data_IF_486753176958
#
_entry.id   IF_486753176958
#
_cell.length_a   1.000
_cell.length_b   1.000
_cell.length_c   1.000
_cell.angle_alpha   90.00
_cell.angle_beta   90.00
_cell.angle_gamma   90.00
#
_symmetry.space_group_name_H-M   'P 1'
#
loop_
_entity.id
_entity.type
_entity.pdbx_description
1 polymer ?
#
# COMPACT_ATOMS: atom_id res chain seq x y z
N UNK A 1 5.23 1.84 -28.03
CA UNK A 1 4.67 0.64 -27.69
C UNK A 1 3.26 2.16 -27.67
N UNK A 2 2.30 1.55 -28.56
CA UNK A 2 0.68 3.06 -28.42
C UNK A 2 -0.13 1.60 -27.22
N UNK A 3 -0.10 1.66 -26.10
CA UNK A 3 -0.69 1.59 -25.15
C UNK A 3 -2.22 1.95 -25.15
N UNK A 4 -3.12 1.47 -25.78
CA UNK A 4 -4.15 1.60 -26.38
C UNK A 4 -5.22 0.71 -24.93
N UNK A 5 -5.88 1.38 -24.15
CA UNK A 5 -6.34 1.17 -23.08
C UNK A 5 -8.20 1.05 -23.61
N UNK A 6 -8.44 -0.09 -23.30
CA UNK A 6 -10.26 0.07 -23.52
C UNK A 6 -10.89 -0.64 -22.57
N UNK A 7 -11.81 0.01 -22.10
CA UNK A 7 -12.80 -0.12 -21.25
C UNK A 7 -13.04 -1.93 -21.25
N UNK A 8 -12.93 -2.79 -20.01
CA UNK A 8 -13.39 -3.88 -20.30
C UNK A 8 -11.54 -4.80 -20.47
N UNK A 9 -10.72 -4.71 -20.78
CA UNK A 9 -9.55 -4.86 -21.11
C UNK A 9 -8.67 -5.18 -19.41
N UNK A 10 -8.31 -6.20 -18.99
CA UNK A 10 -7.42 -6.53 -18.06
C UNK A 10 -6.96 -5.60 -17.25
N UNK A 11 -7.09 -4.77 -16.37
CA UNK A 11 -6.82 -3.76 -15.98
C UNK A 11 -7.31 -2.29 -15.78
N UNK A 12 -8.32 -2.14 -16.70
CA UNK A 12 -9.24 -1.20 -17.48
C UNK A 12 -10.90 -1.74 -16.72
N UNK A 13 -10.71 -0.89 -15.64
CA UNK A 13 -12.19 -1.25 -14.95
C UNK A 13 -13.61 -0.28 -15.33
N UNK A 14 -14.16 -0.81 -16.18
CA UNK A 14 -15.20 0.03 -16.08
C UNK A 14 -15.89 0.54 -15.41
N UNK A 15 -16.04 2.18 -15.08
CA UNK A 15 -16.76 2.40 -13.52
C UNK A 15 -18.36 2.60 -14.16
N UNK A 16 -18.86 2.48 -15.43
CA UNK A 16 -19.72 2.30 -15.58
C UNK A 16 -20.64 1.06 -14.95
N UNK A 17 -20.36 -0.12 -14.89
CA UNK A 17 -20.89 -1.46 -14.23
C UNK A 17 -21.13 -1.04 -12.66
N UNK A 18 -20.59 0.06 -12.24
CA UNK A 18 -20.73 0.00 -10.48
C UNK A 18 -21.87 1.12 -10.46
N UNK A 19 -21.69 2.12 -11.44
CA UNK A 19 -23.08 3.45 -11.47
C UNK A 19 -24.38 2.06 -12.20
N UNK A 20 -24.44 1.48 -12.92
CA UNK A 20 -25.30 0.47 -12.91
C UNK A 20 -26.17 -0.37 -11.96
N UNK A 21 -25.38 -0.69 -11.21
CA UNK A 21 -25.30 -1.43 -10.06
C UNK A 21 -25.93 -0.79 -9.10
N UNK A 22 -25.59 0.51 -8.69
CA UNK A 22 -25.99 1.76 -7.60
C UNK A 22 -27.45 2.08 -8.40
N UNK A 23 -27.52 2.12 -9.50
CA UNK A 23 -28.75 2.65 -9.85
C UNK A 23 -29.80 1.58 -9.39
N UNK A 24 -29.48 0.22 -9.11
CA UNK A 24 -30.72 -0.64 -8.89
C UNK A 24 -31.13 -0.18 -6.91
N UNK A 25 -30.29 0.47 -6.33
CA UNK A 25 -30.69 0.40 -4.93
C UNK A 25 -31.45 1.08 -4.38
N UNK A 26 -32.36 0.72 -3.41
CA UNK A 26 -34.14 0.93 -2.96
C UNK A 26 -34.10 2.81 -2.80
N UNK A 27 -32.91 3.08 -2.80
CA UNK A 27 -32.78 4.72 -1.72
C UNK A 27 -31.48 5.36 -1.93
N UNK A 28 -32.29 6.91 -2.30
CA UNK A 28 -30.94 7.54 -3.01
C UNK A 28 -30.19 8.00 -2.01
N UNK A 29 -30.06 7.90 -0.64
CA UNK A 29 -29.38 7.76 0.58
C UNK A 29 -28.50 6.61 0.13
N UNK A 30 -29.45 4.99 -0.19
CA UNK A 30 -28.23 4.20 0.23
C UNK A 30 -27.32 3.77 -1.20
N UNK A 31 -27.82 4.66 -2.34
CA UNK A 31 -27.13 5.25 -3.60
C UNK A 31 -25.52 5.42 -3.56
N UNK A 32 -25.86 6.83 -2.54
CA UNK A 32 -24.61 7.75 -2.36
C UNK A 32 -23.92 6.75 -1.22
N UNK A 33 -24.10 5.82 -0.04
CA UNK A 33 -23.50 5.72 0.66
C UNK A 33 -22.76 4.25 -0.47
N UNK A 34 -23.23 3.68 -0.67
CA UNK A 34 -22.73 2.46 -1.58
C UNK A 34 -22.38 3.07 -2.64
N UNK A 35 -21.90 4.12 -3.11
CA UNK A 35 -21.07 4.15 -3.67
C UNK A 35 -19.55 4.81 -3.19
N UNK A 36 -19.34 5.39 -2.25
CA UNK A 36 -18.54 5.56 -1.10
C UNK A 36 -17.48 4.27 -0.89
N UNK A 37 -18.89 3.35 -0.43
CA UNK A 37 -18.10 1.91 -0.44
C UNK A 37 -17.46 1.05 -1.66
N UNK A 38 -18.01 1.31 -2.84
CA UNK A 38 -17.66 0.68 -3.84
C UNK A 38 -16.40 1.20 -4.64
N UNK A 39 -16.12 2.61 -4.56
CA UNK A 39 -14.99 3.63 -4.39
C UNK A 39 -13.93 2.97 -3.77
N UNK A 40 -14.55 2.81 -2.25
CA UNK A 40 -13.39 2.29 -1.37
C UNK A 40 -12.50 0.78 -1.84
N UNK A 41 -13.73 -0.02 -2.06
CA UNK A 41 -13.03 -1.68 -2.74
C UNK A 41 -12.50 -1.07 -3.84
N UNK A 42 -12.77 -0.60 -5.01
CA UNK A 42 -11.83 0.03 -6.35
C UNK A 42 -10.64 0.41 -5.67
N UNK A 43 -10.40 1.44 -4.97
CA UNK A 43 -8.87 1.95 -4.73
C UNK A 43 -8.24 1.17 -4.01
N UNK A 44 -8.50 -0.34 -3.30
CA UNK A 44 -7.63 -1.25 -2.87
C UNK A 44 -6.85 -1.68 -3.33
N UNK A 45 -7.09 -2.27 -5.25
CA UNK A 45 -6.34 -2.62 -6.02
C UNK A 45 -5.11 -1.51 -6.63
N UNK A 46 -5.35 -0.32 -6.35
CA UNK A 46 -4.47 0.47 -6.57
C UNK A 46 -3.38 0.79 -5.79
N UNK A 47 -3.80 0.74 -4.64
CA UNK A 47 -3.26 0.57 -3.15
C UNK A 47 -1.85 -0.56 -2.88
N UNK A 48 -2.61 -1.43 -3.44
CA UNK A 48 -1.46 -3.05 -4.01
C UNK A 48 -0.53 -2.67 -5.18
N UNK A 49 -0.94 -1.68 -6.05
CA UNK A 49 0.27 -1.46 -7.07
C UNK A 49 1.30 -0.09 -6.56
N UNK A 50 0.61 0.81 -5.53
CA UNK A 50 1.61 1.52 -5.34
C UNK A 50 2.53 1.35 -4.52
N UNK A 51 2.27 -0.01 -3.64
CA UNK A 51 3.04 -0.81 -2.68
C UNK A 51 4.05 -1.42 -3.94
N UNK A 52 3.83 -1.94 -4.20
CA UNK A 52 4.29 -2.77 -5.52
C UNK A 52 5.44 -1.41 -6.36
N UNK A 53 5.02 -0.44 -6.73
CA UNK A 53 5.69 0.52 -7.13
C UNK A 53 7.21 1.33 -6.44
N UNK A 54 6.95 1.15 -5.13
CA UNK A 54 7.56 1.33 -3.90
C UNK A 54 8.58 0.35 -3.99
N UNK A 55 8.47 -0.94 -4.17
CA UNK A 55 9.28 -2.14 -3.71
C UNK A 55 10.06 -2.36 -4.64
N UNK A 56 9.55 -1.55 -6.13
CA UNK A 56 10.20 -1.74 -7.14
C UNK A 56 11.16 -0.34 -7.57
N UNK A 57 11.21 0.44 -7.04
CA UNK A 57 11.96 1.86 -6.54
C UNK A 57 13.22 1.71 -5.28
N UNK A 58 12.50 0.86 -4.35
CA UNK A 58 13.45 0.41 -3.56
C UNK A 58 14.77 -0.61 -4.46
N UNK A 59 14.34 -1.49 -4.97
CA UNK A 59 15.24 -2.36 -5.54
C UNK A 59 15.87 -1.52 -6.53
N UNK A 60 15.80 -0.64 -7.47
CA UNK A 60 16.17 0.11 -8.50
C UNK A 60 17.02 0.98 -7.57
N UNK A 61 16.81 1.39 -6.45
CA UNK A 61 17.94 2.38 -5.28
C UNK A 61 19.13 1.72 -5.65
N UNK A 62 19.05 0.41 -5.10
CA UNK A 62 20.06 -0.44 -4.43
C UNK A 62 21.00 -1.14 -6.03
N UNK A 63 20.45 -1.66 -7.05
CA UNK A 63 21.22 -1.74 -8.34
C UNK A 63 22.33 -0.13 -7.93
N UNK A 64 21.91 0.62 -8.49
CA UNK A 64 22.53 2.31 -8.67
C UNK A 64 22.99 2.47 -7.70
N UNK A 65 22.79 2.00 -6.46
CA UNK A 65 23.76 2.04 -4.96
C UNK A 65 25.22 1.25 -5.31
N UNK A 66 24.86 0.06 -5.97
CA UNK A 66 25.93 -1.03 -6.37
C UNK A 66 26.46 -0.54 -7.28
N UNK A 67 26.21 0.26 -8.70
CA UNK A 67 27.04 0.68 -9.07
C UNK A 67 27.68 2.32 -9.38
N UNK A 68 27.38 2.79 -8.01
CA UNK A 68 27.73 3.90 -7.56
C UNK A 68 28.74 4.01 -6.72
N UNK A 69 28.57 2.51 -6.32
CA UNK A 69 29.84 2.05 -5.17
C UNK A 69 31.45 1.87 -5.94
N UNK A 70 31.22 0.65 -6.90
CA UNK A 70 31.70 0.54 -7.90
C UNK A 70 32.61 1.26 -8.52
N UNK A 71 31.90 2.17 -9.09
CA UNK A 71 32.14 3.07 -10.58
C UNK A 71 32.99 4.52 -10.28
N UNK A 72 32.59 5.29 -8.60
CA UNK A 72 33.00 6.87 -8.52
C UNK A 72 33.57 6.38 -7.06
N UNK A 73 34.67 7.09 -7.31
CA UNK A 73 35.48 7.42 -5.92
C UNK A 73 34.44 7.68 -4.76
N UNK A 74 35.12 7.29 -3.28
CA UNK A 74 34.37 7.34 -2.26
C UNK A 74 35.12 9.24 -2.09
N UNK A 75 34.11 9.77 -1.22
CA UNK A 75 34.15 11.05 -0.68
C UNK A 75 34.65 12.35 -2.04
N UNK A 76 34.19 12.28 -3.00
CA UNK A 76 34.37 13.26 -3.98
C UNK A 76 32.88 13.48 -4.13
N UNK A 77 32.78 15.11 -4.23
CA UNK A 77 31.12 15.81 -4.67
C UNK A 77 30.45 14.82 -5.74
N UNK A 78 30.96 14.12 -6.88
CA UNK A 78 29.79 13.42 -7.35
C UNK A 78 29.65 12.52 -6.47
N UNK A 79 30.08 11.56 -5.89
CA UNK A 79 29.93 10.59 -5.34
C UNK A 79 28.64 10.80 -3.59
N UNK A 80 29.20 11.88 -3.48
CA UNK A 80 28.23 11.91 -2.12
C UNK A 80 26.76 12.81 -2.68
N UNK A 81 26.80 13.32 -3.87
CA UNK A 81 25.39 13.89 -4.24
C UNK A 81 24.70 12.76 -4.83
N UNK A 82 25.03 11.71 -5.79
CA UNK A 82 24.62 10.76 -5.83
C UNK A 82 23.95 9.74 -5.26
N UNK A 83 25.03 9.39 -3.75
CA UNK A 83 24.41 8.83 -2.61
C UNK A 83 23.54 9.67 -1.85
N UNK A 84 23.08 10.53 -1.75
CA UNK A 84 22.16 11.77 -1.32
C UNK A 84 20.75 11.47 -2.33
N UNK A 85 21.36 11.80 -3.61
CA UNK A 85 20.02 11.01 -4.31
C UNK A 85 19.08 9.97 -4.40
N UNK A 86 19.77 9.08 -4.20
CA UNK A 86 19.37 7.36 -4.19
C UNK A 86 19.43 7.34 -2.45
N UNK A 87 19.42 7.74 -1.45
CA UNK A 87 18.96 7.68 -0.37
C UNK A 87 17.97 8.69 -0.26
N UNK A 88 16.95 9.43 -1.16
CA UNK A 88 16.43 10.28 -1.17
C UNK A 88 15.22 9.89 -2.06
N UNK A 89 15.19 8.86 -3.23
CA UNK A 89 14.10 8.17 -3.66
C UNK A 89 13.96 6.82 -3.07
N UNK A 90 15.01 6.39 -2.05
CA UNK A 90 14.79 5.43 -1.28
C UNK A 90 13.65 5.35 -0.37
N UNK A 91 13.96 6.76 0.38
CA UNK A 91 13.16 7.60 1.63
C UNK A 91 11.73 7.70 0.77
N UNK A 92 11.49 8.29 -0.17
CA UNK A 92 10.32 8.34 -1.26
C UNK A 92 9.15 6.93 -1.33
N UNK A 93 10.35 5.82 -1.86
CA UNK A 93 9.48 4.53 -1.63
C UNK A 93 9.00 4.35 -0.47
N UNK A 94 10.13 4.24 0.76
CA UNK A 94 9.69 3.67 1.91
C UNK A 94 8.27 4.84 2.42
N UNK A 95 8.06 5.96 1.85
CA UNK A 95 6.93 6.96 2.11
C UNK A 95 5.68 6.44 1.42
N UNK A 96 5.89 5.81 0.12
CA UNK A 96 4.65 5.70 -0.61
C UNK A 96 4.13 4.16 0.21
N UNK A 97 4.94 3.31 0.21
CA UNK A 97 4.37 1.84 0.77
C UNK A 97 3.65 2.48 2.52
N UNK A 98 4.29 3.25 3.20
CA UNK A 98 4.04 3.56 4.63
C UNK A 98 2.42 4.39 4.56
N UNK A 99 2.44 5.09 3.31
CA UNK A 99 1.12 5.67 3.11
C UNK A 99 0.12 5.04 2.46
N UNK A 100 0.28 3.80 1.86
CA UNK A 100 -0.48 2.92 0.97
C UNK A 100 -0.67 2.08 1.94
N UNK A 101 -0.67 1.64 3.46
CA UNK A 101 -0.74 0.96 4.56
C UNK A 101 -1.76 1.75 5.14
N UNK A 102 -1.74 3.01 5.52
CA UNK A 102 -2.66 4.19 6.21
C UNK A 102 -3.94 3.88 5.39
N UNK A 103 -3.84 3.93 3.78
CA UNK A 103 -5.36 4.10 3.22
C UNK A 103 -5.79 2.73 2.97
N UNK A 104 -5.16 1.67 2.99
CA UNK A 104 -6.11 0.69 2.88
C UNK A 104 -6.57 0.16 4.36
N UNK A 105 -5.95 0.60 5.70
CA UNK A 105 -6.87 0.86 6.03
C UNK A 105 -7.81 1.61 7.04
N UNK A 106 -7.88 2.70 6.06
CA UNK A 106 -8.87 3.76 6.05
C UNK A 106 -10.03 3.04 5.35
N UNK A 107 -9.61 2.73 4.60
CA UNK A 107 -10.42 1.95 3.12
C UNK A 107 -11.34 1.15 3.55
N UNK A 108 -10.85 0.08 4.49
CA UNK A 108 -11.36 -0.90 5.43
C UNK A 108 -11.92 -0.57 6.58
N UNK A 109 -12.00 0.47 7.20
CA UNK A 109 -12.57 1.31 8.48
C UNK A 109 -14.15 1.73 7.57
N UNK A 110 -13.66 2.98 6.71
CA UNK A 110 -14.83 3.41 5.92
C UNK A 110 -15.79 2.42 4.88
N UNK A 111 -15.24 1.24 4.65
CA UNK A 111 -16.20 0.84 4.42
C UNK A 111 -17.10 -0.24 5.37
N UNK A 112 -16.55 -0.63 6.51
CA UNK A 112 -16.90 -1.22 7.67
C UNK A 112 -18.08 -0.11 8.32
N UNK A 113 -17.83 1.12 8.34
CA UNK A 113 -19.27 1.99 8.99
C UNK A 113 -19.88 2.51 8.01
N UNK A 114 -19.64 2.36 6.82
CA UNK A 114 -20.64 3.05 6.00
C UNK A 114 -21.58 1.74 5.47
N UNK A 115 -21.51 0.20 6.21
CA UNK A 115 -22.40 -0.44 5.93
C UNK A 115 -23.43 -0.74 7.00
N UNK A 116 -23.88 0.29 7.74
CA UNK A 116 -25.01 0.30 8.38
C UNK A 116 -25.96 1.72 7.29
N UNK A 117 -25.60 2.37 6.45
CA UNK A 117 -26.33 2.76 5.33
C UNK A 117 -26.29 2.23 3.97
N UNK A 118 -25.49 0.91 3.88
CA UNK A 118 -25.71 -0.16 2.73
C UNK A 118 -26.26 -1.28 2.97
N UNK A 119 -27.85 -1.22 3.22
CA UNK A 119 -28.59 -2.58 3.82
C UNK A 119 -28.50 -3.34 2.20
N UNK A 120 -28.43 -3.43 1.33
CA UNK A 120 -28.27 -4.15 0.37
C UNK A 120 -26.91 -4.61 0.37
N UNK A 121 -25.96 -3.82 0.18
CA UNK A 121 -24.53 -4.39 0.53
C UNK A 121 -24.04 -5.41 1.33
N UNK A 122 -24.76 -5.09 2.93
CA UNK A 122 -24.00 -5.19 4.25
C UNK A 122 -25.40 -7.00 4.12
N UNK A 123 -26.43 -7.14 3.59
CA UNK A 123 -27.13 -8.09 3.25
C UNK A 123 -26.14 -9.14 2.75
N UNK A 124 -25.48 -9.09 1.46
CA UNK A 124 -24.52 -9.54 0.56
C UNK A 124 -23.05 -10.09 1.32
N UNK A 125 -22.78 -9.19 2.44
CA UNK A 125 -20.88 -9.51 3.16
C UNK A 125 -21.18 -10.37 4.25
N UNK A 126 -19.00 -10.36 4.12
CA UNK A 126 -19.31 -11.39 5.26
C UNK A 126 -17.92 -10.26 6.46
N UNK A 127 -19.09 -10.13 7.69
CA UNK A 127 -18.43 -9.47 8.47
C UNK A 127 -17.54 -9.64 9.55
N UNK A 128 -17.53 -11.21 9.11
CA UNK A 128 -16.42 -12.19 10.10
C UNK A 128 -14.80 -11.96 8.71
N UNK A 129 -15.02 -12.21 7.39
CA UNK A 129 -13.45 -11.95 7.05
C UNK A 129 -13.23 -10.52 6.67
N UNK A 130 -14.06 -9.61 7.00
CA UNK A 130 -13.76 -8.24 7.14
C UNK A 130 -12.97 -7.76 8.50
N UNK A 131 -13.61 -8.54 9.55
CA UNK A 131 -13.02 -8.75 10.95
C UNK A 131 -10.99 -8.93 10.70
N UNK A 132 -11.38 -10.39 10.19
CA UNK A 132 -9.87 -11.36 9.83
C UNK A 132 -8.75 -10.07 8.76
N UNK A 133 -9.29 -9.46 8.22
CA UNK A 133 -8.74 -8.48 7.52
C UNK A 133 -8.19 -7.32 7.96
N UNK A 134 -8.82 -6.26 9.03
CA UNK A 134 -8.34 -5.97 9.75
C UNK A 134 -7.24 -6.78 10.77
N UNK A 135 -7.15 -7.43 11.56
CA UNK A 135 -6.52 -8.16 12.37
C UNK A 135 -5.47 -8.50 11.56
N UNK A 136 -5.36 -9.36 10.21
CA UNK A 136 -4.20 -9.31 9.19
C UNK A 136 -3.09 -8.56 9.29
N UNK A 137 -4.12 -7.33 8.86
CA UNK A 137 -3.41 -5.90 8.43
C UNK A 137 -2.85 -5.64 9.57
N UNK A 138 -3.17 -5.44 10.18
CA UNK A 138 -2.23 -4.99 11.98
C UNK A 138 -1.12 -6.08 12.13
N UNK A 139 -1.46 -6.97 12.11
CA UNK A 139 -0.75 -8.53 12.58
C UNK A 139 0.55 -8.24 11.30
N UNK A 140 0.63 -8.17 10.36
CA UNK A 140 1.33 -8.05 8.93
C UNK A 140 2.31 -6.85 9.21
N UNK A 141 1.60 -5.70 9.38
CA UNK A 141 2.26 -4.14 9.63
C UNK A 141 1.78 -3.67 10.62
N UNK A 142 2.57 -3.26 11.72
CA UNK A 142 1.97 -2.88 13.28
C UNK A 142 2.21 -1.55 13.26
N UNK A 143 1.07 -0.70 13.43
CA UNK A 143 1.46 0.63 13.71
C UNK A 143 0.99 1.57 12.95
N UNK A 144 0.52 0.79 11.27
CA UNK A 144 0.56 1.34 10.19
C UNK A 144 -0.41 2.58 9.38
N UNK A 145 -1.03 3.16 10.83
CA UNK A 145 -1.71 3.95 11.27
C UNK A 145 -1.77 5.30 11.79
N UNK A 146 -0.10 5.10 12.53
CA UNK A 146 0.74 6.66 12.06
C UNK A 146 1.21 6.82 11.24
N UNK A 147 1.63 6.25 10.30
CA UNK A 147 2.42 6.54 8.77
C UNK A 147 2.14 7.85 8.13
N UNK A 148 0.59 8.21 8.22
CA UNK A 148 0.16 9.83 7.66
C UNK A 148 0.95 11.02 8.46
N UNK A 149 1.11 10.61 10.07
CA UNK A 149 1.37 11.68 10.76
C UNK A 149 3.04 11.90 10.90
N UNK A 150 3.59 10.55 10.79
CA UNK A 150 5.02 10.03 10.86
C UNK A 150 5.28 10.97 9.42
N UNK A 151 5.04 10.90 8.28
CA UNK A 151 5.22 11.26 7.04
C UNK A 151 4.90 12.93 7.05
N UNK A 152 3.36 13.27 7.22
CA UNK A 152 3.09 14.78 7.15
C UNK A 152 3.41 15.95 8.38
N UNK A 153 4.35 15.35 9.24
CA UNK A 153 4.42 16.34 11.15
C UNK A 153 6.31 16.15 10.88
N UNK A 154 6.85 15.93 10.14
CA UNK A 154 8.40 15.75 9.99
C UNK A 154 9.26 16.91 10.74
N UNK A 155 8.70 17.89 9.93
CA UNK A 155 9.48 19.16 10.42
C UNK A 155 8.88 19.62 12.21
N UNK A 156 7.76 19.80 12.31
CA UNK A 156 7.38 19.52 13.61
C UNK A 156 7.83 18.32 14.73
N UNK A 157 7.99 17.26 14.69
CA UNK A 157 8.54 16.62 15.71
C UNK A 157 10.04 16.72 15.63
N UNK A 158 10.68 17.49 14.89
CA UNK A 158 12.63 18.17 15.41
C UNK A 158 12.06 19.61 15.94
N UNK A 159 11.02 20.27 15.96
CA UNK A 159 10.91 21.68 16.58
C UNK A 159 11.35 21.62 17.96
N UNK A 160 11.59 20.62 18.36
CA UNK A 160 12.02 20.64 20.22
C UNK A 160 12.59 19.70 20.88
N UNK A 161 13.67 19.49 22.16
CA UNK A 161 14.31 18.21 22.58
C UNK A 161 12.85 17.62 22.81
N UNK A 162 11.69 18.14 23.46
CA UNK A 162 10.89 17.58 23.85
C UNK A 162 10.00 16.77 22.79
N UNK A 163 9.90 17.45 21.53
CA UNK A 163 8.86 17.09 20.49
C UNK A 163 9.66 15.54 20.07
N UNK A 164 11.07 16.04 20.06
CA UNK A 164 12.00 14.72 19.57
C UNK A 164 11.97 13.13 20.92
N UNK A 165 12.01 13.73 22.04
CA UNK A 165 11.47 12.62 22.91
C UNK A 165 10.56 12.24 23.26
N UNK A 166 8.82 12.82 22.56
CA UNK A 166 7.51 12.57 22.49
C UNK A 166 7.57 11.27 21.48
N UNK A 167 8.38 11.50 20.39
CA UNK A 167 7.91 10.75 18.77
C UNK A 167 9.01 9.71 19.09
N UNK A 168 10.22 9.65 20.21
CA UNK A 168 11.22 8.94 20.11
C UNK A 168 10.88 7.70 21.22
N UNK A 169 10.91 6.23 20.62
CA UNK A 169 10.99 5.04 21.49
C UNK A 169 11.94 4.73 21.95
N UNK A 170 11.53 3.31 23.29
CA UNK A 170 13.05 3.43 23.86
C UNK A 170 13.50 2.02 23.31
N UNK A 171 14.36 2.02 23.54
CA UNK A 171 15.73 0.93 23.29
C UNK A 171 16.44 0.68 24.29
N UNK A 172 17.41 -0.91 23.93
CA UNK A 172 18.20 -1.00 24.54
C UNK A 172 19.67 -0.06 24.59
N UNK A 173 19.89 0.39 25.99
CA UNK A 173 20.44 1.52 26.12
C UNK A 173 20.22 2.87 25.97
N UNK A 174 19.09 3.30 25.78
CA UNK A 174 18.13 5.12 25.27
C UNK A 174 17.31 5.28 24.73
N UNK A 175 17.00 5.71 24.18
CA UNK A 175 16.03 6.27 23.13
C UNK A 175 16.18 6.40 21.64
N UNK A 176 15.29 6.20 20.74
CA UNK A 176 16.01 6.10 19.13
C UNK A 176 14.37 7.21 18.71
N UNK A 177 15.02 8.00 18.10
CA UNK A 177 14.11 8.93 17.34
C UNK A 177 14.52 8.44 15.97
N UNK A 178 13.46 8.65 15.10
CA UNK A 178 13.46 8.15 13.15
C UNK A 178 12.53 9.39 12.47
N UNK A 179 13.12 9.97 11.53
CA UNK A 179 12.11 10.88 10.92
C UNK A 179 11.94 10.43 9.30
N UNK A 180 11.74 9.26 9.33
CA UNK A 180 12.08 8.51 8.08
C UNK A 180 13.04 8.05 7.59
N UNK A 181 13.49 6.92 7.58
CA UNK A 181 14.95 6.22 7.05
C UNK A 181 14.48 4.94 6.47
N UNK A 182 15.30 4.42 5.08
CA UNK A 182 15.24 3.08 4.74
C UNK A 182 16.44 2.69 5.54
N UNK A 183 16.40 1.27 6.34
CA UNK A 183 17.62 0.55 6.80
C UNK A 183 17.31 -1.06 6.22
N UNK A 184 17.96 -1.56 5.20
CA UNK A 184 18.32 -2.56 4.74
C UNK A 184 17.00 -2.59 3.70
N UNK A 185 16.12 -3.71 3.93
CA UNK A 185 14.95 -3.55 3.23
C UNK A 185 13.99 -2.50 3.70
N UNK A 186 14.23 -2.02 5.32
CA UNK A 186 12.92 -1.74 6.22
C UNK A 186 12.91 -0.23 5.70
N UNK A 187 11.47 0.45 5.79
CA UNK A 187 11.19 1.80 6.15
C UNK A 187 11.20 2.33 7.54
N UNK A 188 11.86 3.04 7.92
CA UNK A 188 11.41 3.30 9.93
C UNK A 188 11.13 4.49 9.93
N UNK A 189 10.08 4.47 10.64
CA UNK A 189 9.87 5.93 11.40
C UNK A 189 9.08 6.07 12.67
N UNK A 190 9.38 6.71 13.79
CA UNK A 190 8.70 6.92 15.04
C UNK A 190 7.85 8.39 15.39
N UNK A 191 7.08 7.81 16.05
CA UNK A 191 5.56 8.83 15.59
C UNK A 191 4.91 8.01 17.54
N UNK A 192 4.99 9.43 18.24
CA UNK A 192 4.34 9.20 19.47
C UNK A 192 4.47 7.86 20.24
N UNK A 193 5.86 7.37 20.53
CA UNK A 193 6.46 6.31 21.15
C UNK A 193 5.76 4.99 20.18
N UNK A 194 5.61 5.14 18.71
CA UNK A 194 5.29 4.37 18.42
C UNK A 194 6.48 4.09 17.07
N UNK A 195 6.93 2.80 16.87
CA UNK A 195 8.13 2.61 15.88
C UNK A 195 6.82 2.05 14.66
N UNK A 196 6.92 2.50 13.60
CA UNK A 196 6.84 2.08 12.14
C UNK A 196 8.11 1.61 11.62
N UNK A 197 7.64 0.17 11.23
CA UNK A 197 7.97 -0.68 10.61
C UNK A 197 7.50 -1.29 9.07
N UNK A 198 7.86 -0.91 7.97
CA UNK A 198 7.06 -1.15 6.43
C UNK A 198 8.11 -1.98 5.83
N UNK A 199 8.56 -3.35 5.50
CA UNK A 199 9.30 -3.17 4.87
C UNK A 199 9.20 -3.62 3.19
N UNK A 200 9.93 -3.32 2.28
CA UNK A 200 9.66 -3.02 1.25
C UNK A 200 10.42 -4.36 0.30
N UNK A 201 9.92 -5.14 0.22
CA UNK A 201 9.60 -6.32 -0.35
C UNK A 201 8.47 -7.23 -0.69
N UNK A 202 9.04 -7.87 -1.66
CA UNK A 202 7.82 -8.68 -2.55
C UNK A 202 7.18 -9.56 -1.55
N UNK A 203 7.57 -9.93 -0.65
CA UNK A 203 6.66 -10.78 0.23
C UNK A 203 5.68 -9.92 1.46
N UNK A 204 5.75 -8.79 1.57
CA UNK A 204 5.29 -7.73 1.89
C UNK A 204 4.19 -7.50 1.55
N UNK A 205 4.56 -6.83 0.16
CA UNK A 205 3.44 -6.57 -0.83
C UNK A 205 2.17 -7.59 -1.42
N UNK A 206 2.79 -8.85 -1.08
CA UNK A 206 2.12 -10.39 -1.08
C UNK A 206 0.79 -10.24 -0.07
N UNK A 207 2.14 -10.14 1.29
CA UNK A 207 1.00 -9.99 2.60
C UNK A 207 -0.38 -8.59 3.11
N UNK A 208 -0.06 -7.57 1.80
CA UNK A 208 -1.26 -6.98 1.78
C UNK A 208 -2.01 -7.30 0.40
N UNK A 209 -1.44 -7.30 -0.49
CA UNK A 209 -2.22 -8.71 -1.39
C UNK A 209 -3.20 -9.47 -1.15
N UNK A 210 -2.86 -10.05 0.15
CA UNK A 210 -3.93 -11.21 0.59
C UNK A 210 -4.48 -10.59 1.84
N UNK A 211 -4.69 -9.47 1.99
CA UNK A 211 -5.63 -8.64 3.28
C UNK A 211 -6.30 -8.25 2.23
N UNK A 212 -6.32 -7.63 0.88
CA UNK A 212 -6.99 -6.99 0.36
C UNK A 212 -8.15 -7.91 -0.40
N UNK A 213 -7.66 -9.41 -1.06
CA UNK A 213 -8.21 -10.48 -1.48
C UNK A 213 -9.15 -11.05 -0.65
N UNK A 214 -8.93 -10.97 1.01
CA UNK A 214 -9.81 -11.12 1.94
C UNK A 214 -10.79 -10.16 2.03
N UNK A 215 -10.29 -8.76 2.09
CA UNK A 215 -11.43 -7.75 1.86
C UNK A 215 -12.29 -8.49 0.86
N UNK A 216 -11.97 -8.22 -0.44
CA UNK A 216 -12.71 -8.94 -1.68
C UNK A 216 -13.98 -9.69 -1.50
N UNK A 217 -13.11 -10.72 -0.77
CA UNK A 217 -13.79 -12.43 -0.55
C UNK A 217 -15.29 -12.15 0.38
N UNK A 218 -15.41 -10.60 1.02
CA UNK A 218 -15.80 -10.46 1.89
C UNK A 218 -17.23 -9.78 1.35
N UNK A 219 -17.27 -9.54 -0.11
CA UNK A 219 -18.07 -9.04 -1.07
C UNK A 219 -18.39 -10.22 -2.15
N UNK A 220 -19.01 -11.00 -1.84
CA UNK A 220 -18.98 -12.55 -3.10
C UNK A 220 -19.88 -11.83 -4.34
N UNK A 221 -21.40 -11.10 -3.91
CA UNK A 221 -21.66 -10.27 -4.82
C UNK A 221 -20.60 -9.20 -5.80
N UNK A 222 -20.06 -8.72 -5.28
CA UNK A 222 -19.50 -7.55 -5.69
C UNK A 222 -18.12 -7.96 -6.71
N UNK A 223 -17.42 -9.03 -5.77
CA UNK A 223 -15.99 -9.36 -6.27
C UNK A 223 -15.59 -9.36 -8.00
N UNK A 224 -16.71 -9.95 -8.74
CA UNK A 224 -16.63 -9.48 -10.46
C UNK A 224 -16.46 -8.28 -10.76
N UNK A 225 -17.12 -7.68 -10.36
CA UNK A 225 -17.09 -5.69 -10.37
C UNK A 225 -16.46 -5.26 -9.54
N UNK A 226 -15.01 -5.93 -9.20
CA UNK A 226 -14.00 -5.16 -8.84
C UNK A 226 -12.64 -5.40 -9.43
N UNK A 227 -11.66 -4.49 -9.73
CA UNK A 227 -10.18 -4.56 -10.55
C UNK A 227 -9.80 -5.92 -9.95
N UNK A 228 -9.28 -6.53 -10.90
CA UNK A 228 -8.97 -7.95 -10.33
C UNK A 228 -7.49 -7.50 -9.83
N UNK A 229 -7.10 -8.51 -8.54
CA UNK A 229 -5.94 -8.46 -7.98
C UNK A 229 -5.07 -9.40 -8.29
N UNK A 230 -4.56 -8.83 -9.75
CA UNK A 230 -3.07 -9.49 -10.27
C UNK A 230 -1.89 -8.04 -9.73
N UNK A 231 -0.94 -8.47 -9.44
CA UNK A 231 0.59 -8.36 -10.35
C UNK A 231 1.64 -9.26 -9.82
N UNK A 232 2.28 -10.19 -10.63
CA UNK A 232 3.60 -10.26 -10.10
C UNK A 232 4.60 -11.57 -10.47
N UNK A 233 4.03 -12.84 -10.93
CA UNK A 233 4.46 -13.79 -11.72
C UNK A 233 3.85 -14.10 -13.17
N UNK A 234 5.13 -14.32 -13.78
CA UNK A 234 4.61 -14.59 -15.41
C UNK A 234 3.67 -15.88 -15.18
N UNK A 235 2.53 -16.29 -15.93
CA UNK A 235 1.76 -17.55 -16.53
C UNK A 235 2.81 -18.47 -16.16
N UNK A 236 2.42 -19.18 -15.78
CA UNK A 236 3.47 -20.33 -15.82
C UNK A 236 3.35 -20.97 -17.18
N UNK A 237 4.98 -20.90 -17.84
CA UNK A 237 4.99 -21.34 -19.02
C UNK A 237 3.99 -22.49 -19.53
N UNK A 238 3.21 -22.30 -20.84
CA UNK A 238 2.51 -23.49 -20.92
C UNK A 238 3.60 -24.33 -21.76
N UNK A 239 4.12 -25.15 -21.77
CA UNK A 239 5.32 -25.93 -22.07
C UNK A 239 4.60 -26.42 -23.22
N UNK A 240 4.40 -25.62 -24.14
CA UNK A 240 4.17 -26.04 -25.70
C UNK A 240 5.57 -26.59 -26.30
N UNK A 241 6.17 -27.73 -26.15
CA UNK A 241 7.03 -28.27 -26.79
C UNK A 241 6.67 -28.33 -28.01
N UNK A 242 7.27 -27.40 -28.53
CA UNK A 242 8.07 -27.53 -30.05
C UNK A 242 8.13 -29.12 -30.17
N UNK A 243 7.51 -29.50 -31.38
CA UNK A 243 7.44 -30.80 -32.05
C UNK A 243 9.05 -30.73 -33.03
N UNK A 244 10.46 -31.18 -32.48
CA UNK A 244 11.38 -31.12 -33.49
C UNK A 244 10.03 -31.94 -34.68
N UNK A 245 10.45 -31.30 -35.50
CA UNK A 245 10.65 -31.92 -36.85
C UNK A 245 11.27 -30.75 -38.08
#
# INVERSE_FOLDING_TARGET
>A
MNHSFVPGTPGVYDATELKEFVATLPTEEEQHHSMISLLNLRNLSSYVNDYASAVGLHRHVQDLRESVLRTEEPHTLVFNNHMHLLRNWDEMAGREAAMTLFHVGKALMQIRVNMRFTETIKAGSDADSLRKAAGELERAFPNYNIARHAAGHRAEAVGSLEQVKLHAVDIEGGQQFIIGNVQGDDYLSTFEKKLLKVPLTEEARQKLNDVVALIYSAFPKLVHMLPPLNYGVPAPDNGEASPMT
#
